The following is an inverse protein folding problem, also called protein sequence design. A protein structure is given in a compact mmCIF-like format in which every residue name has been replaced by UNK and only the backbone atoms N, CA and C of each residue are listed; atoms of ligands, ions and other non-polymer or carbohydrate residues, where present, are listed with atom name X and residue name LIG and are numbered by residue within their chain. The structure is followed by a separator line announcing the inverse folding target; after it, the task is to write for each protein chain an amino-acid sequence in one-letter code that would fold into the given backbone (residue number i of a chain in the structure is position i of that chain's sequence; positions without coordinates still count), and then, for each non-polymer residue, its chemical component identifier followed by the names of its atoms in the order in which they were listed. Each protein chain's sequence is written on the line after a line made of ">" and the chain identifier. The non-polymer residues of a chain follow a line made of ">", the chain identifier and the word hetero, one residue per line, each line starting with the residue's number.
data_IF_489154389727
#
_entry.id   IF_489154389727
#
_cell.length_a   1.000
_cell.length_b   1.000
_cell.length_c   1.000
_cell.angle_alpha   90.00
_cell.angle_beta   90.00
_cell.angle_gamma   90.00
#
_symmetry.space_group_name_H-M   'P 1'
#
loop_
_entity.id
_entity.type
_entity.pdbx_description
1 polymer ?
#
# COMPACT_ATOMS: atom_id res chain seq x y z
N UNK A 1 -8.63 18.17 -36.41
CA UNK A 1 -8.05 16.57 -36.35
C UNK A 1 -6.71 16.62 -35.20
N UNK A 2 -6.51 16.04 -34.27
CA UNK A 2 -5.72 16.04 -33.54
C UNK A 2 -5.22 14.45 -33.42
N UNK A 3 -4.24 13.71 -32.59
CA UNK A 3 -3.47 12.57 -31.87
C UNK A 3 -4.79 12.33 -31.52
N UNK A 4 -4.48 10.92 -31.29
CA UNK A 4 -5.60 10.05 -30.75
C UNK A 4 -5.21 10.48 -29.03
N UNK A 5 -3.63 10.19 -29.03
CA UNK A 5 -3.38 10.05 -27.58
C UNK A 5 -3.64 11.49 -26.99
N UNK A 6 -3.61 12.62 -27.95
CA UNK A 6 -4.16 14.21 -26.97
C UNK A 6 -5.47 13.88 -27.43
N UNK A 7 -5.86 13.19 -28.17
CA UNK A 7 -7.67 13.35 -27.73
C UNK A 7 -8.18 13.16 -26.63
N UNK A 8 -7.38 11.95 -26.23
CA UNK A 8 -7.60 10.71 -25.17
C UNK A 8 -7.73 11.86 -23.97
N UNK A 9 -6.86 12.62 -23.82
CA UNK A 9 -6.34 13.76 -22.67
C UNK A 9 -7.64 15.07 -22.86
N UNK A 10 -7.76 15.01 -24.41
CA UNK A 10 -8.36 16.57 -23.99
C UNK A 10 -10.33 16.30 -23.52
N UNK A 11 -10.38 14.67 -23.98
CA UNK A 11 -12.28 14.37 -23.90
C UNK A 11 -12.32 13.74 -22.39
N UNK A 12 -11.06 13.54 -21.61
CA UNK A 12 -11.27 13.59 -20.41
C UNK A 12 -11.04 11.77 -20.31
N UNK A 13 -10.85 10.99 -21.21
CA UNK A 13 -10.84 9.60 -21.28
C UNK A 13 -9.54 9.03 -20.98
N UNK A 14 -8.31 9.97 -20.71
CA UNK A 14 -6.70 9.77 -20.13
C UNK A 14 -6.66 10.49 -19.73
N UNK A 15 -5.98 10.28 -18.05
CA UNK A 15 -5.39 11.42 -16.97
C UNK A 15 -4.01 12.29 -18.05
N UNK A 16 -3.41 11.90 -18.55
CA UNK A 16 -2.02 12.31 -19.13
C UNK A 16 -2.05 11.70 -20.95
N UNK A 17 -1.18 12.15 -21.46
CA UNK A 17 -0.37 11.44 -22.67
C UNK A 17 -0.24 10.20 -22.20
N UNK A 18 1.03 10.36 -21.72
CA UNK A 18 1.69 9.64 -20.94
C UNK A 18 0.36 7.95 -20.81
N UNK A 19 -0.47 8.07 -20.01
CA UNK A 19 -1.48 7.28 -19.92
C UNK A 19 -2.35 6.68 -21.11
N UNK A 20 -2.62 7.44 -21.92
CA UNK A 20 -3.57 7.55 -23.52
C UNK A 20 -2.40 6.68 -24.29
N UNK A 21 -0.90 7.07 -24.38
CA UNK A 21 -0.57 6.16 -25.22
C UNK A 21 -0.53 4.34 -24.48
N UNK A 22 -0.48 4.56 -23.56
CA UNK A 22 -0.16 3.40 -22.80
C UNK A 22 -1.85 2.35 -23.29
N UNK A 23 -2.87 2.91 -22.73
CA UNK A 23 -4.11 2.16 -23.10
C UNK A 23 -4.04 1.88 -24.72
N UNK A 24 -3.28 2.71 -25.58
CA UNK A 24 -3.53 2.49 -26.86
C UNK A 24 -2.30 0.99 -27.41
N UNK A 25 -1.55 0.99 -27.06
CA UNK A 25 -0.50 0.09 -26.83
C UNK A 25 -0.96 -1.10 -26.36
N UNK A 26 -1.71 -0.90 -24.93
CA UNK A 26 -2.68 -2.24 -24.83
C UNK A 26 -3.61 -2.89 -25.08
N UNK A 27 -4.42 -1.60 -26.25
CA UNK A 27 -5.44 -1.88 -27.85
C UNK A 27 -6.76 -2.19 -26.93
N UNK A 28 -6.51 -1.18 -25.62
CA UNK A 28 -8.01 -0.56 -24.61
C UNK A 28 -8.63 0.17 -25.50
N UNK A 29 -8.33 1.06 -26.56
CA UNK A 29 -8.86 2.29 -27.23
C UNK A 29 -9.75 1.93 -28.82
N UNK A 30 -11.09 2.17 -28.89
CA UNK A 30 -11.38 1.78 -30.16
C UNK A 30 -12.69 2.64 -30.29
N UNK A 31 -12.54 2.95 -31.97
CA UNK A 31 -13.93 3.32 -32.16
C UNK A 31 -15.12 2.62 -32.99
N UNK A 32 -16.01 2.37 -33.25
CA UNK A 32 -17.09 2.06 -33.41
C UNK A 32 -16.52 -0.20 -33.60
N UNK A 33 -16.14 -0.40 -32.45
CA UNK A 33 -15.49 -1.63 -32.54
C UNK A 33 -14.56 -2.05 -32.82
N UNK A 34 -13.61 -1.23 -33.66
CA UNK A 34 -12.15 -1.49 -34.18
C UNK A 34 -11.24 -0.79 -33.08
N UNK A 35 -10.45 -1.33 -33.07
CA UNK A 35 -9.32 -1.62 -31.55
C UNK A 35 -7.80 0.00 -32.47
N UNK A 36 -7.91 1.01 -31.84
CA UNK A 36 -6.83 2.04 -32.57
C UNK A 36 -5.40 1.69 -31.80
N UNK A 37 -4.53 1.19 -32.77
CA UNK A 37 -3.31 0.76 -31.69
C UNK A 37 -2.26 1.46 -32.11
N UNK A 38 -2.37 2.70 -32.30
CA UNK A 38 -1.17 4.03 -32.59
C UNK A 38 -1.64 5.07 -32.19
N UNK A 39 -0.78 5.69 -31.44
CA UNK A 39 -1.15 6.85 -30.96
C UNK A 39 -1.12 8.41 -31.24
N UNK A 40 -0.70 7.58 -33.09
CA UNK A 40 -0.37 9.12 -34.02
C UNK A 40 -1.56 9.20 -34.60
N UNK A 41 -2.75 8.09 -34.94
CA UNK A 41 -3.75 8.25 -35.46
C UNK A 41 -4.88 9.38 -35.35
N UNK A 42 -4.80 10.28 -36.32
CA UNK A 42 -5.44 11.28 -36.53
C UNK A 42 -7.27 11.18 -36.21
N UNK A 43 -7.71 11.81 -35.70
CA UNK A 43 -9.02 11.52 -34.97
C UNK A 43 -9.88 13.20 -35.25
N UNK A 44 -10.97 13.04 -35.38
CA UNK A 44 -11.62 14.39 -35.01
C UNK A 44 -12.66 14.63 -33.99
N UNK A 45 -13.10 15.63 -33.77
CA UNK A 45 -13.89 15.75 -32.39
C UNK A 45 -15.10 15.23 -32.41
N UNK A 46 -15.46 14.61 -33.94
CA UNK A 46 -17.15 13.89 -33.47
C UNK A 46 -16.90 12.20 -33.72
N UNK A 47 -15.57 11.79 -33.53
CA UNK A 47 -14.94 10.12 -34.10
C UNK A 47 -15.92 10.07 -32.62
N UNK A 48 -16.35 8.62 -32.33
CA UNK A 48 -16.46 8.47 -31.20
C UNK A 48 -15.50 7.37 -30.99
N UNK A 49 -15.16 7.46 -29.82
CA UNK A 49 -13.56 6.78 -28.88
C UNK A 49 -14.71 6.03 -27.76
N UNK A 50 -14.16 5.09 -27.84
CA UNK A 50 -14.48 3.68 -26.47
C UNK A 50 -13.19 3.29 -25.90
N UNK A 51 -13.29 4.09 -24.81
CA UNK A 51 -11.74 3.03 -23.82
C UNK A 51 -12.37 1.81 -22.92
N UNK A 52 -12.33 0.49 -23.19
CA UNK A 52 -12.18 -0.65 -22.17
C UNK A 52 -11.98 -0.41 -20.89
N UNK A 53 -12.99 -0.51 -20.08
CA UNK A 53 -12.74 0.10 -19.28
C UNK A 53 -12.19 -1.91 -18.30
N UNK A 54 -10.95 -1.92 -17.81
CA UNK A 54 -10.39 -2.86 -17.65
C UNK A 54 -10.61 -3.53 -15.83
N UNK A 55 -11.35 -2.40 -15.55
CA UNK A 55 -11.53 -2.23 -13.45
C UNK A 55 -10.48 -2.23 -13.00
N UNK A 56 -9.15 -2.23 -14.30
CA UNK A 56 -7.33 -1.88 -13.91
C UNK A 56 -6.97 -0.01 -14.12
N UNK A 57 -8.39 0.45 -13.48
CA UNK A 57 -8.63 1.89 -13.12
C UNK A 57 -6.45 1.96 -12.31
N UNK A 58 -6.33 2.94 -12.92
CA UNK A 58 -4.38 2.67 -12.04
C UNK A 58 -4.56 3.32 -10.89
N UNK A 59 -4.32 2.97 -9.41
CA UNK A 59 -4.48 3.35 -8.44
C UNK A 59 -4.10 4.98 -8.50
N UNK A 60 -4.63 5.49 -7.76
CA UNK A 60 -3.96 7.12 -7.91
C UNK A 60 -2.80 7.08 -7.63
N UNK A 61 -1.73 6.16 -7.07
CA UNK A 61 -0.35 5.63 -7.40
C UNK A 61 -0.09 4.65 -6.99
N UNK A 62 1.58 4.49 -7.52
CA UNK A 62 2.29 2.94 -7.39
C UNK A 62 1.87 2.48 -6.34
N UNK A 63 1.60 2.94 -5.24
CA UNK A 63 2.00 2.38 -3.83
C UNK A 63 0.36 1.51 -3.82
N UNK A 64 -0.57 2.41 -4.63
CA UNK A 64 -1.91 0.95 -4.60
C UNK A 64 -1.51 0.11 -4.97
N UNK A 65 -1.16 -0.49 -6.18
CA UNK A 65 -0.45 -1.66 -6.70
C UNK A 65 -0.14 -2.65 -5.69
N UNK A 66 1.07 -1.58 -5.01
CA UNK A 66 1.63 -2.67 -3.90
C UNK A 66 0.55 -3.10 -2.60
N UNK A 67 0.02 -2.48 -2.24
CA UNK A 67 -1.02 -3.21 -1.11
C UNK A 67 -2.15 -3.86 -1.90
N UNK A 68 -2.81 -3.46 -3.35
CA UNK A 68 -3.55 -5.10 -3.54
C UNK A 68 -2.85 -5.95 -4.03
N UNK A 69 -1.38 -6.02 -4.01
CA UNK A 69 -1.03 -7.48 -4.29
C UNK A 69 -0.44 -7.70 -3.31
N UNK A 70 -0.36 -7.41 -1.97
CA UNK A 70 0.00 -7.77 -0.35
C UNK A 70 -1.34 -8.38 0.01
N UNK A 71 -2.95 -7.48 -0.34
CA UNK A 71 -4.00 -8.30 -0.02
C UNK A 71 -4.20 -9.36 -0.92
N UNK A 72 -4.23 -9.54 -1.79
CA UNK A 72 -4.06 -10.50 -2.87
C UNK A 72 -3.37 -12.48 -2.17
N UNK A 73 -2.07 -11.52 -2.03
CA UNK A 73 -1.19 -12.37 -1.48
C UNK A 73 -1.27 -13.38 0.17
N UNK A 74 -2.48 -12.02 0.65
CA UNK A 74 -2.79 -12.43 1.79
C UNK A 74 -4.57 -12.67 1.85
N UNK A 75 -5.03 -13.88 1.17
CA UNK A 75 -6.47 -14.09 0.95
C UNK A 75 -7.08 -13.80 2.34
N UNK A 76 -6.81 -14.11 3.70
CA UNK A 76 -7.40 -14.29 4.71
C UNK A 76 -7.75 -12.49 5.16
N UNK A 77 -6.90 -11.49 4.56
CA UNK A 77 -7.23 -10.33 5.16
C UNK A 77 -8.04 -9.57 4.20
N UNK A 78 -9.41 -9.35 4.81
CA UNK A 78 -10.18 -8.64 3.68
C UNK A 78 -10.76 -7.03 4.57
N UNK A 79 -11.14 -6.29 3.87
CA UNK A 79 -11.20 -4.87 3.75
C UNK A 79 -13.15 -4.44 4.17
N UNK A 80 -13.62 -5.48 3.42
CA UNK A 80 -14.79 -5.46 3.31
C UNK A 80 -15.65 -5.19 4.20
N UNK A 81 -16.92 -4.40 4.26
CA UNK A 81 -17.60 -4.20 5.73
C UNK A 81 -16.72 -3.38 6.86
N UNK A 82 -15.52 -3.20 6.44
CA UNK A 82 -14.21 -3.31 7.96
C UNK A 82 -14.01 -1.37 7.93
N UNK A 83 -13.89 -1.13 9.70
CA UNK A 83 -13.48 0.17 9.34
C UNK A 83 -11.94 -0.05 9.24
N UNK A 84 -10.95 0.37 8.32
CA UNK A 84 -9.95 0.91 8.07
C UNK A 84 -9.10 1.75 8.04
N UNK A 85 -7.46 1.78 8.64
CA UNK A 85 -6.65 2.76 9.15
C UNK A 85 -5.81 2.45 7.80
N UNK A 86 -5.54 3.26 6.96
CA UNK A 86 -4.37 3.51 6.03
C UNK A 86 -2.96 4.61 7.08
N UNK A 87 -2.25 4.49 7.47
CA UNK A 87 -1.57 5.20 8.56
C UNK A 87 -0.16 5.47 7.09
N UNK A 88 -0.16 6.80 6.77
CA UNK A 88 0.92 7.25 5.51
C UNK A 88 0.16 7.85 4.83
N UNK A 89 -1.16 7.61 4.26
CA UNK A 89 -2.16 8.19 3.56
C UNK A 89 -1.43 8.74 1.97
N UNK A 90 -0.70 9.78 2.09
CA UNK A 90 -0.13 10.57 1.43
C UNK A 90 -0.71 10.81 0.21
N UNK A 91 -0.85 10.64 -1.19
CA UNK A 91 -1.65 10.77 -2.12
C UNK A 91 -3.12 9.86 -1.98
N UNK A 92 -3.05 8.70 -1.49
CA UNK A 92 -4.42 7.69 -0.51
C UNK A 92 -4.34 6.64 -2.27
N UNK A 93 -2.91 5.98 -2.13
CA UNK A 93 -3.03 5.19 -3.04
C UNK A 93 -3.68 3.77 -1.90
N UNK A 94 -3.04 3.62 -1.06
CA UNK A 94 -3.80 2.69 0.16
C UNK A 94 -5.32 2.67 0.31
N UNK A 95 -5.52 4.03 0.53
CA UNK A 95 -7.15 4.48 1.18
C UNK A 95 -7.59 3.94 0.00
N UNK A 96 -7.36 4.28 -1.55
CA UNK A 96 -8.11 3.84 -3.17
C UNK A 96 -8.40 2.36 -3.30
N UNK A 97 -7.57 1.68 -2.52
CA UNK A 97 -7.17 0.15 -2.36
C UNK A 97 -8.60 -0.80 -1.46
N UNK A 98 -8.92 -0.25 -0.14
CA UNK A 98 -8.99 -0.39 0.71
C UNK A 98 -11.02 0.29 0.28
N UNK A 99 -10.83 1.11 0.09
CA UNK A 99 -12.24 1.57 -0.40
C UNK A 99 -12.86 0.69 -1.92
N UNK A 100 -12.32 0.44 -2.94
CA UNK A 100 -12.08 -0.16 -3.75
C UNK A 100 -12.73 -1.98 -3.37
N UNK A 101 -12.04 -2.31 -2.20
CA UNK A 101 -11.99 -3.83 -1.27
C UNK A 101 -13.12 -3.52 -0.59
N UNK A 102 -14.26 -2.71 -0.49
CA UNK A 102 -15.33 -2.49 0.37
C UNK A 102 -15.35 -2.00 1.62
N UNK A 103 -14.13 -1.44 1.90
CA UNK A 103 -14.12 -0.52 3.13
C UNK A 103 -15.48 -0.12 3.37
N UNK A 104 -15.84 0.06 4.66
CA UNK A 104 -17.28 1.09 5.01
C UNK A 104 -16.74 2.18 5.33
N UNK A 105 -15.31 1.97 5.77
CA UNK A 105 -15.08 3.77 6.45
C UNK A 105 -13.40 3.59 6.49
N UNK A 106 -12.39 4.39 5.95
CA UNK A 106 -11.41 4.38 6.14
C UNK A 106 -10.80 5.75 6.76
N UNK A 107 -9.86 5.57 7.71
CA UNK A 107 -9.06 6.97 8.13
C UNK A 107 -7.92 7.19 7.73
N UNK A 108 -7.79 7.98 6.95
CA UNK A 108 -6.52 8.35 5.94
C UNK A 108 -5.53 9.40 7.00
N UNK A 109 -4.72 8.95 7.60
CA UNK A 109 -4.08 9.83 8.62
C UNK A 109 -2.00 9.86 7.67
N UNK A 110 -2.19 11.16 7.91
CA UNK A 110 -0.64 11.43 7.61
C UNK A 110 0.11 12.69 8.09
N UNK A 111 1.22 12.90 8.18
CA UNK A 111 2.47 13.78 8.79
C UNK A 111 1.75 15.18 8.08
N UNK A 112 1.98 14.75 6.74
CA UNK A 112 1.89 16.33 5.88
C UNK A 112 0.52 16.59 5.60
N UNK A 113 0.60 17.48 5.07
CA UNK A 113 -0.78 18.57 4.69
C UNK A 113 -1.50 18.78 3.20
N UNK A 114 -2.57 18.66 2.79
CA UNK A 114 -2.73 18.78 1.29
C UNK A 114 -2.72 17.86 0.50
N UNK A 115 -1.97 16.37 0.82
CA UNK A 115 -1.49 15.27 -0.30
C UNK A 115 -2.73 14.59 -0.86
N UNK A 116 -3.20 14.11 -0.12
CA UNK A 116 -4.40 13.27 -0.50
C UNK A 116 -5.37 13.92 -1.58
N UNK A 117 -5.28 13.33 -2.55
CA UNK A 117 -6.12 13.82 -3.78
C UNK A 117 -7.48 14.04 -3.55
N UNK A 118 -8.19 14.75 -4.22
CA UNK A 118 -9.48 15.42 -4.16
C UNK A 118 -11.03 14.48 -4.03
N UNK A 119 -10.77 13.72 -5.25
CA UNK A 119 -11.49 12.58 -4.94
C UNK A 119 -11.65 12.07 -3.60
N UNK A 120 -10.68 11.43 -2.73
CA UNK A 120 -11.06 10.29 -1.97
C UNK A 120 -10.96 11.28 -0.69
N UNK A 121 -10.19 12.45 -0.49
CA UNK A 121 -10.50 13.41 0.15
C UNK A 121 -12.25 13.61 0.84
N UNK A 122 -12.99 13.98 -0.12
CA UNK A 122 -13.96 14.61 -0.46
C UNK A 122 -15.63 13.25 -0.31
N UNK A 123 -14.67 11.95 -0.20
CA UNK A 123 -15.40 10.35 -0.25
C UNK A 123 -16.25 10.71 0.96
N UNK A 124 -17.27 10.40 1.19
CA UNK A 124 -18.00 10.14 2.48
C UNK A 124 -17.34 9.32 3.47
N UNK A 125 -16.52 8.39 2.82
CA UNK A 125 -16.10 6.79 3.25
C UNK A 125 -14.64 7.13 3.97
N UNK A 126 -14.52 8.37 3.97
CA UNK A 126 -12.88 9.09 4.33
C UNK A 126 -12.94 9.77 5.39
N UNK A 127 -11.96 9.38 6.11
CA UNK A 127 -12.10 10.61 7.54
C UNK A 127 -10.68 11.09 7.44
N UNK A 128 -9.97 12.19 7.13
CA UNK A 128 -8.57 12.73 7.03
C UNK A 128 -7.92 13.35 8.11
N UNK A 129 -6.92 12.55 8.44
CA UNK A 129 -5.99 13.22 9.57
C UNK A 129 -4.74 13.82 9.25
N UNK A 130 -4.42 14.82 9.17
CA UNK A 130 -3.36 15.37 8.38
C UNK A 130 -2.48 16.29 9.50
N UNK A 131 -1.32 16.14 9.55
CA UNK A 131 -0.50 16.61 10.56
C UNK A 131 0.16 15.82 11.85
N UNK A 132 -0.82 14.52 11.87
CA UNK A 132 -0.87 13.40 12.80
C UNK A 132 0.16 12.87 12.48
N UNK A 133 1.40 12.55 13.58
CA UNK A 133 2.11 12.12 13.47
C UNK A 133 1.84 10.59 14.30
N UNK A 134 1.99 9.41 13.20
CA UNK A 134 2.00 8.18 13.50
C UNK A 134 2.75 7.65 15.05
N UNK A 135 3.53 8.15 15.35
CA UNK A 135 4.16 8.02 16.62
C UNK A 135 3.33 8.12 18.11
N UNK A 136 2.31 9.24 17.87
CA UNK A 136 1.85 9.55 18.43
C UNK A 136 0.17 9.36 18.54
N UNK A 137 -0.13 8.24 17.75
CA UNK A 137 -1.57 8.83 17.22
C UNK A 137 -2.67 7.18 18.81
N UNK A 138 -3.63 7.47 18.85
CA UNK A 138 -4.33 7.01 19.99
C UNK A 138 -5.75 6.78 18.80
N UNK A 139 -6.49 5.52 19.68
CA UNK A 139 -7.81 5.24 18.94
C UNK A 139 -8.76 6.18 19.25
N UNK A 140 -8.56 7.28 19.99
CA UNK A 140 -9.38 8.49 19.97
C UNK A 140 -8.94 9.91 19.42
N UNK A 141 -7.75 9.25 18.71
CA UNK A 141 -7.49 10.61 18.08
C UNK A 141 -7.86 10.20 16.73
N UNK A 142 -8.38 9.07 16.21
CA UNK A 142 -8.86 9.11 15.11
C UNK A 142 -10.37 8.34 15.01
N UNK A 143 -11.15 8.34 15.83
CA UNK A 143 -12.58 8.23 16.11
C UNK A 143 -12.45 6.86 16.11
N UNK A 144 -11.97 6.12 17.28
CA UNK A 144 -11.88 4.75 17.45
C UNK A 144 -10.56 3.60 16.62
N UNK A 145 -10.26 2.79 17.40
CA UNK A 145 -9.84 1.92 16.84
C UNK A 145 -10.45 0.99 15.51
N UNK A 146 -9.81 0.68 14.39
CA UNK A 146 -9.74 0.20 13.00
C UNK A 146 -9.62 -2.05 12.92
N UNK A 147 -10.77 -2.28 12.07
CA UNK A 147 -10.59 -3.41 12.22
C UNK A 147 -9.45 -4.41 11.27
N UNK A 148 -8.84 -3.39 10.16
CA UNK A 148 -7.87 -3.35 9.27
C UNK A 148 -6.99 -2.00 9.40
N UNK A 149 -5.54 -2.51 9.71
CA UNK A 149 -4.60 -0.94 9.71
C UNK A 149 -3.71 -1.60 8.73
N UNK A 150 -3.37 -0.57 7.41
CA UNK A 150 -2.04 -0.71 6.47
C UNK A 150 -1.43 0.44 6.53
N UNK A 151 -0.41 -0.12 6.38
CA UNK A 151 1.01 1.23 6.62
C UNK A 151 1.59 1.09 5.29
N UNK A 152 2.37 2.76 5.01
CA UNK A 152 3.11 2.83 4.23
C UNK A 152 4.11 3.94 4.56
N UNK A 153 4.84 3.53 5.64
CA UNK A 153 5.47 5.20 5.82
C UNK A 153 6.88 5.20 5.28
N UNK A 154 7.57 6.46 5.50
CA UNK A 154 8.35 6.75 5.02
C UNK A 154 9.61 7.20 6.21
N UNK A 155 11.03 7.29 5.92
CA UNK A 155 11.89 8.19 6.91
C UNK A 155 11.68 7.77 9.02
N UNK A 156 10.96 6.61 8.71
CA UNK A 156 10.68 6.22 10.14
C UNK A 156 10.88 4.72 10.14
N UNK A 157 11.50 4.21 11.19
CA UNK A 157 11.41 2.41 11.20
C UNK A 157 10.05 2.12 11.72
N UNK A 158 9.35 1.20 11.61
CA UNK A 158 8.71 0.30 12.08
C UNK A 158 8.24 -0.08 13.43
N UNK A 159 9.32 -0.09 13.87
CA UNK A 159 9.59 -0.45 15.30
C UNK A 159 9.40 0.49 16.33
N UNK A 160 9.35 2.03 15.97
CA UNK A 160 8.61 3.25 16.55
C UNK A 160 7.04 3.36 16.34
N UNK A 161 6.87 2.61 15.62
CA UNK A 161 4.96 2.93 15.13
C UNK A 161 4.34 1.64 15.41
N UNK A 162 5.06 0.35 15.57
CA UNK A 162 4.32 -1.00 16.17
C UNK A 162 3.25 -0.49 17.15
N UNK A 163 3.39 -0.24 18.43
CA UNK A 163 2.70 0.35 19.87
C UNK A 163 1.22 1.08 19.41
N UNK A 164 1.82 2.05 18.64
CA UNK A 164 0.29 2.92 18.69
C UNK A 164 -0.36 2.22 17.10
N UNK A 165 0.09 1.90 16.11
CA UNK A 165 -0.66 1.10 15.27
C UNK A 165 -1.09 -0.44 15.85
N UNK A 166 -0.73 -1.01 16.47
CA UNK A 166 -1.29 -1.81 17.56
C UNK A 166 -2.59 -1.48 18.16
N UNK A 167 -2.31 -0.46 19.43
CA UNK A 167 -3.30 0.22 20.13
C UNK A 167 -4.56 0.65 19.37
N UNK A 168 -4.47 1.36 17.75
CA UNK A 168 -5.28 1.59 17.10
C UNK A 168 -6.00 0.49 15.71
N UNK A 169 -5.95 -0.98 16.67
CA UNK A 169 -5.91 -1.85 15.46
C UNK A 169 -7.20 -2.38 16.91
N UNK A 170 -7.81 -3.40 16.24
CA UNK A 170 -9.27 -4.07 17.23
C UNK A 170 -8.43 -5.15 17.40
N UNK A 171 -9.11 -6.09 18.76
CA UNK A 171 -8.02 -7.02 19.22
C UNK A 171 -8.73 -8.06 18.39
N UNK A 172 -7.93 -9.08 17.93
CA UNK A 172 -8.26 -9.77 16.73
C UNK A 172 -8.19 -9.22 15.11
N UNK A 173 -7.82 -7.71 15.54
CA UNK A 173 -7.83 -6.95 13.75
C UNK A 173 -6.16 -7.07 13.50
N UNK A 174 -6.35 -7.00 11.95
CA UNK A 174 -4.72 -7.68 11.49
C UNK A 174 -4.58 -6.05 10.76
N UNK A 175 -3.21 -6.42 10.68
CA UNK A 175 -2.17 -4.96 9.67
C UNK A 175 -1.26 -5.68 8.89
N UNK A 176 -1.40 -5.15 7.82
CA UNK A 176 -0.31 -5.33 7.05
C UNK A 176 0.47 -3.82 6.49
N UNK A 177 1.63 -4.07 6.98
CA UNK A 177 2.75 -3.00 7.23
C UNK A 177 3.64 -3.49 5.93
N UNK A 178 4.28 -2.25 5.54
CA UNK A 178 5.15 -2.23 4.50
C UNK A 178 6.55 -1.91 4.70
N UNK A 179 7.07 -3.03 5.31
CA UNK A 179 8.47 -3.20 5.93
C UNK A 179 9.48 -2.52 4.63
N UNK A 180 10.89 -1.57 4.98
CA UNK A 180 11.29 -1.07 3.85
C UNK A 180 12.57 -0.94 4.52
N UNK A 181 13.43 -1.93 3.89
CA UNK A 181 14.55 -2.38 4.59
C UNK A 181 15.72 -1.03 4.21
N UNK A 182 15.46 -0.29 4.02
CA UNK A 182 16.35 1.35 3.74
C UNK A 182 16.11 2.19 4.73
N UNK A 183 14.72 1.98 5.88
CA UNK A 183 14.17 2.66 6.97
C UNK A 183 14.66 2.09 8.08
N UNK A 184 15.14 0.43 7.97
CA UNK A 184 15.19 -0.42 9.08
C UNK A 184 16.92 -0.78 9.68
N UNK A 185 17.95 -0.77 8.63
CA UNK A 185 19.32 -1.08 8.80
C UNK A 185 19.93 0.20 9.43
N UNK A 186 19.73 1.19 9.77
CA UNK A 186 20.20 2.16 10.63
C UNK A 186 21.37 2.87 9.37
N UNK A 187 21.02 4.23 9.55
CA UNK A 187 22.35 4.85 8.87
C UNK A 187 23.45 4.31 7.96
N UNK A 188 23.91 4.01 8.87
CA UNK A 188 25.73 3.25 8.76
C UNK A 188 25.63 2.15 7.88
N UNK A 189 24.78 1.67 7.62
CA UNK A 189 24.12 0.33 6.83
C UNK A 189 23.87 0.55 5.28
N UNK A 190 23.68 2.38 5.18
CA UNK A 190 23.31 2.23 4.06
C UNK A 190 24.13 3.20 3.04
N UNK A 191 23.90 2.19 1.71
CA UNK A 191 24.99 3.08 0.90
C UNK A 191 24.68 4.71 0.55
N UNK A 192 25.74 5.05 -0.38
CA UNK A 192 25.27 6.42 -1.04
C UNK A 192 23.96 6.95 -1.54
N UNK A 193 23.71 5.48 -2.30
CA UNK A 193 22.23 5.53 -3.15
C UNK A 193 20.76 5.20 -2.09
N UNK A 194 21.33 5.06 -1.18
CA UNK A 194 20.09 4.35 -0.25
C UNK A 194 19.32 3.34 -0.62
N UNK A 195 19.99 2.54 -1.38
CA UNK A 195 19.48 1.36 -1.84
C UNK A 195 20.03 0.04 -0.97
N UNK A 196 19.95 -1.12 -0.55
CA UNK A 196 19.70 -1.82 -0.05
C UNK A 196 19.83 -3.45 -0.62
N UNK A 197 20.62 -3.36 -1.43
CA UNK A 197 21.37 -4.45 -2.45
C UNK A 197 21.70 -5.81 -2.02
N UNK A 198 21.72 -5.86 -0.51
CA UNK A 198 21.97 -7.06 0.23
C UNK A 198 20.90 -8.38 1.14
N UNK A 199 21.04 -8.92 0.39
CA UNK A 199 19.61 -10.00 0.92
C UNK A 199 19.61 -10.26 2.17
N UNK A 200 20.70 -10.43 2.66
CA UNK A 200 20.98 -10.25 3.96
C UNK A 200 20.62 -9.71 5.11
N UNK A 201 20.92 -8.21 4.63
CA UNK A 201 20.27 -6.55 5.45
C UNK A 201 18.80 -6.67 5.19
N UNK A 202 18.24 -7.06 3.92
CA UNK A 202 17.09 -6.92 3.68
C UNK A 202 16.17 -8.01 4.84
N UNK A 203 16.77 -9.43 4.47
CA UNK A 203 16.16 -9.78 5.84
C UNK A 203 16.47 -10.03 7.44
N UNK A 204 17.57 -9.40 7.30
CA UNK A 204 17.88 -8.55 9.32
C UNK A 204 16.69 -7.28 9.05
N UNK A 205 16.42 -6.97 8.28
CA UNK A 205 15.55 -5.54 8.56
C UNK A 205 14.17 -6.37 8.57
N UNK A 206 13.60 -7.27 7.77
CA UNK A 206 12.16 -7.84 8.36
C UNK A 206 12.04 -8.59 9.39
N UNK A 207 13.60 -9.47 10.04
CA UNK A 207 13.69 -10.30 11.19
C UNK A 207 13.70 -9.30 12.67
N UNK A 208 13.77 -8.05 12.35
CA UNK A 208 14.03 -7.18 12.84
C UNK A 208 12.25 -6.13 13.77
N UNK A 209 11.53 -6.25 12.73
CA UNK A 209 10.60 -5.75 12.42
C UNK A 209 9.39 -6.53 13.26
N UNK A 210 9.74 -7.95 12.63
CA UNK A 210 9.08 -9.19 13.39
C UNK A 210 9.22 -9.07 14.78
N UNK A 211 10.14 -9.26 15.54
CA UNK A 211 10.81 -9.01 16.56
C UNK A 211 9.92 -8.23 17.17
N UNK A 212 10.41 -6.74 17.09
CA UNK A 212 9.34 -5.75 17.51
C UNK A 212 7.78 -5.81 17.57
N UNK A 213 7.17 -6.36 16.72
CA UNK A 213 6.08 -7.01 16.22
C UNK A 213 5.22 -8.01 17.73
N UNK A 214 6.27 -8.83 17.63
CA UNK A 214 6.18 -9.71 18.59
C UNK A 214 6.52 -9.31 20.32
N UNK A 215 7.08 -7.98 20.49
CA UNK A 215 7.17 -7.33 21.76
C UNK A 215 6.00 -6.34 21.60
N UNK A 216 5.50 -5.57 21.02
CA UNK A 216 4.14 -5.09 21.02
C UNK A 216 2.84 -6.30 21.03
N UNK A 217 3.62 -7.80 21.16
CA UNK A 217 2.39 -7.92 21.58
C UNK A 217 1.23 -8.50 20.24
N UNK A 218 1.52 -8.97 19.27
CA UNK A 218 1.41 -8.75 17.83
C UNK A 218 1.28 -10.26 17.67
N UNK A 219 0.99 -10.98 16.69
CA UNK A 219 1.03 -12.25 16.22
C UNK A 219 1.69 -12.43 14.63
N UNK A 220 2.19 -12.42 14.51
CA UNK A 220 2.80 -13.12 12.99
C UNK A 220 2.01 -13.85 12.20
N UNK A 221 1.54 -13.25 11.27
CA UNK A 221 0.63 -14.54 10.27
C UNK A 221 1.03 -14.69 8.81
N UNK A 222 2.17 -13.40 8.21
CA UNK A 222 2.60 -13.47 6.90
C UNK A 222 3.54 -12.96 6.04
N UNK A 223 4.12 -13.05 5.59
CA UNK A 223 5.34 -12.46 4.65
C UNK A 223 4.97 -12.26 3.21
N UNK A 224 5.39 -11.23 2.52
CA UNK A 224 5.37 -10.98 1.17
C UNK A 224 6.44 -10.42 0.75
N UNK A 225 6.94 -10.76 -0.95
CA UNK A 225 7.71 -9.05 -1.27
C UNK A 225 6.34 -8.16 -2.04
N UNK A 226 6.67 -7.07 -2.00
CA UNK A 226 5.79 -5.92 -3.09
C UNK A 226 6.16 -6.60 -4.64
N UNK A 227 5.31 -6.43 -5.09
CA UNK A 227 4.69 -6.49 -6.80
C UNK A 227 5.99 -5.49 -7.02
N UNK A 228 6.16 -4.79 -7.03
CA UNK A 228 6.85 -3.62 -7.02
C UNK A 228 7.87 -2.71 -6.65
N UNK A 229 9.06 -2.42 -7.32
CA UNK A 229 10.16 -2.13 -6.19
C UNK A 229 9.90 -0.46 -5.73
N UNK A 230 10.36 -0.13 -4.63
CA UNK A 230 10.03 1.54 -4.42
C UNK A 230 10.85 2.47 -5.09
N UNK A 231 10.66 3.84 -5.18
CA UNK A 231 11.06 4.42 -5.85
C UNK A 231 11.96 4.68 -6.31
N UNK A 232 13.27 4.33 -5.58
CA UNK A 232 15.03 3.91 -6.18
C UNK A 232 15.25 2.45 -6.07
N UNK A 233 14.22 1.72 -6.41
CA UNK A 233 14.76 0.38 -6.58
C UNK A 233 14.70 -0.54 -5.45
N UNK A 234 14.60 -0.30 -3.87
CA UNK A 234 14.30 -0.90 -3.15
C UNK A 234 13.52 -1.94 -2.91
N UNK A 235 14.32 -3.10 -2.87
CA UNK A 235 12.93 -4.39 -2.18
C UNK A 235 12.01 -4.02 -1.43
N UNK A 236 10.95 -4.00 -1.72
CA UNK A 236 10.29 -3.92 -0.05
C UNK A 236 9.45 -4.79 -0.08
N UNK A 237 8.94 -5.07 1.44
CA UNK A 237 8.10 -6.60 1.54
C UNK A 237 6.94 -6.05 2.54
N UNK A 238 5.90 -6.87 2.55
CA UNK A 238 4.75 -6.63 3.27
C UNK A 238 4.31 -7.62 4.84
N UNK A 239 4.38 -7.15 5.87
CA UNK A 239 4.20 -8.13 6.84
C UNK A 239 2.69 -8.17 7.38
N UNK A 240 2.13 -9.52 7.50
CA UNK A 240 0.71 -9.25 7.97
C UNK A 240 0.79 -10.26 9.22
N UNK A 241 0.19 -9.29 10.23
CA UNK A 241 0.27 -9.10 11.61
C UNK A 241 -1.37 -9.20 12.31
N UNK A 242 -1.52 -9.22 13.10
CA UNK A 242 -2.71 -9.57 14.11
C UNK A 242 -2.33 -9.48 15.47
N UNK A 243 -3.45 -8.40 15.77
CA UNK A 243 -3.20 -8.16 17.28
C UNK A 243 -4.04 -9.30 18.09
N UNK A 244 -3.42 -9.61 18.90
CA UNK A 244 -4.13 -10.68 20.13
C UNK A 244 -5.15 -10.39 20.66
N UNK A 245 -5.96 -11.31 20.68
CA UNK A 245 -6.89 -11.05 21.85
C UNK A 245 -6.99 -11.31 23.37
N UNK A 246 -5.65 -12.09 23.43
CA UNK A 246 -5.43 -11.93 24.93
C UNK A 246 -4.31 -11.24 25.27
N UNK A 247 -3.89 -10.83 26.11
CA UNK A 247 -2.40 -10.09 26.67
C UNK A 247 -1.26 -10.87 26.68
N UNK A 248 -1.33 -12.34 26.97
CA UNK A 248 -0.14 -12.88 27.27
C UNK A 248 0.99 -13.08 25.96
N UNK A 249 1.86 -12.91 26.04
CA UNK A 249 3.02 -13.38 25.47
C UNK A 249 3.36 -14.54 25.23
N UNK A 250 3.72 -15.32 24.00
CA UNK A 250 3.97 -16.44 23.80
C UNK A 250 5.91 -16.51 24.99
N UNK A 251 5.88 -17.89 24.85
CA UNK A 251 7.56 -18.25 25.11
C UNK A 251 8.28 -17.58 24.32
N UNK A 252 9.55 -17.34 24.62
CA UNK A 252 10.66 -17.33 24.05
C UNK A 252 11.29 -18.03 22.75
N UNK A 253 10.87 -19.30 23.24
CA UNK A 253 11.35 -20.51 21.97
C UNK A 253 10.23 -20.45 21.11
N UNK A 254 9.02 -20.23 21.71
CA UNK A 254 7.93 -20.16 20.04
C UNK A 254 7.97 -18.64 19.41
N UNK A 255 8.71 -17.77 19.82
CA UNK A 255 8.54 -16.35 19.44
C UNK A 255 9.94 -16.69 18.11
N UNK A 256 10.86 -17.28 18.79
CA UNK A 256 11.90 -17.56 17.36
C UNK A 256 11.91 -18.67 16.24
N UNK A 257 10.44 -19.60 16.94
CA UNK A 257 10.44 -20.56 16.04
C UNK A 257 9.16 -19.57 14.95
N UNK A 258 8.94 -18.79 15.83
CA UNK A 258 6.82 -17.85 14.75
C UNK A 258 8.45 -16.87 13.84
N UNK A 259 9.31 -16.51 14.05
CA UNK A 259 10.43 -15.62 13.07
C UNK A 259 10.76 -16.51 12.60
N UNK A 260 11.77 -17.54 12.58
CA UNK A 260 11.93 -18.38 11.47
C UNK A 260 11.27 -19.20 10.45
N UNK A 261 10.17 -19.25 10.94
CA UNK A 261 8.76 -19.94 10.07
C UNK A 261 8.48 -18.52 9.24
N UNK A 262 8.45 -17.65 9.39
CA UNK A 262 7.89 -16.37 8.71
C UNK A 262 8.92 -15.96 7.93
N UNK A 263 10.40 -15.89 8.51
CA UNK A 263 11.48 -15.67 6.95
C UNK A 263 11.34 -16.54 6.02
N UNK A 264 11.16 -17.83 6.94
CA UNK A 264 11.40 -18.97 5.60
C UNK A 264 11.03 -19.08 4.61
N UNK A 265 9.38 -18.21 4.22
CA UNK A 265 8.45 -17.93 3.47
C UNK A 265 9.27 -17.20 2.44
N UNK A 266 10.19 -16.68 2.39
CA UNK A 266 10.66 -15.80 1.51
C UNK A 266 12.22 -16.08 1.39
N UNK A 267 12.83 -16.72 2.36
CA UNK A 267 14.81 -17.12 2.61
C UNK A 267 14.15 -18.23 3.01
N UNK A 268 13.85 -19.28 2.76
CA UNK A 268 14.45 -20.89 3.04
C UNK A 268 15.43 -21.38 3.29
N UNK A 269 16.48 -20.91 2.77
CA UNK A 269 18.34 -21.76 2.76
C UNK A 269 18.50 -20.89 3.90
N UNK A 270 17.96 -20.42 4.58
CA UNK A 270 19.07 -18.93 5.69
C UNK A 270 18.41 -19.66 7.14
#
# INVERSE_FOLDING_TARGET
>A
MARLDQMLVTRGLARSRTHAARLIAEGKVSSDGTVLAKASVQVDDLTPLDVADDGRDTYVSRAGHKLAGALDAFPDVTAEGKRCLDAGASTGGFTEVLLRRGADHVVAVDVGHGQLVPQLRDDPRVSVHEGLNVRYMTPEGIGGPAALTVADLSFISLTLVLEPLAACTHPGGDLVLMVKPQFEIGKDRLGRTGVVNSERERRMAVEKVANAALDAGLELRGLAASPLPGQDGNVEYFLWIRRRITSDLPKIEERDAAVAALLGTIWPNH
#
